data_IF_741507523685
#
_entry.id   IF_741507523685
#
_cell.length_a   1.000
_cell.length_b   1.000
_cell.length_c   1.000
_cell.angle_alpha   90.00
_cell.angle_beta   90.00
_cell.angle_gamma   90.00
#
_symmetry.space_group_name_H-M   'P 1'
#
loop_
_entity.id
_entity.type
_entity.pdbx_description
1 polymer ?
#
# COMPACT_ATOMS: atom_id res chain seq x y z
N UNK A 1 36.94 33.93 -40.56
CA UNK A 1 37.04 32.11 -40.25
C UNK A 1 37.17 32.81 -38.44
N UNK A 2 35.73 32.29 -38.20
CA UNK A 2 35.32 32.54 -36.72
C UNK A 2 35.46 31.28 -36.18
N UNK A 3 36.42 29.91 -35.10
CA UNK A 3 35.87 28.83 -34.69
C UNK A 3 35.48 29.02 -33.32
N UNK A 4 34.00 28.98 -33.90
CA UNK A 4 32.74 28.93 -32.48
C UNK A 4 32.99 27.74 -31.57
N UNK A 5 34.12 27.95 -30.74
CA UNK A 5 33.90 26.72 -29.84
C UNK A 5 32.88 26.22 -28.68
N UNK A 6 32.49 25.95 -29.38
CA UNK A 6 31.26 24.85 -28.76
C UNK A 6 31.66 24.31 -27.41
N UNK A 7 31.27 25.36 -26.24
CA UNK A 7 31.33 24.61 -25.15
C UNK A 7 29.90 23.69 -25.11
N UNK A 8 30.58 22.11 -24.36
CA UNK A 8 29.47 21.00 -23.88
C UNK A 8 28.82 21.87 -22.85
N UNK A 9 27.68 21.69 -23.40
CA UNK A 9 26.29 22.23 -22.59
C UNK A 9 26.62 20.89 -21.36
N UNK A 10 27.12 20.97 -20.47
CA UNK A 10 27.15 20.10 -19.21
C UNK A 10 25.40 19.76 -18.70
N UNK A 11 25.57 18.06 -19.36
CA UNK A 11 24.05 17.35 -19.11
C UNK A 11 23.84 17.59 -17.61
N UNK A 12 22.80 17.92 -17.30
CA UNK A 12 22.10 17.95 -15.84
C UNK A 12 22.65 16.29 -15.26
N UNK A 13 23.14 15.86 -14.81
CA UNK A 13 23.38 15.08 -13.90
C UNK A 13 21.79 14.73 -13.22
N UNK A 14 21.20 14.18 -14.51
CA UNK A 14 19.31 13.73 -13.73
C UNK A 14 20.13 12.02 -12.90
N UNK A 15 20.21 12.52 -12.00
CA UNK A 15 20.48 11.77 -10.64
C UNK A 15 19.23 10.68 -10.87
N UNK A 16 19.34 8.89 -11.04
CA UNK A 16 18.70 8.20 -11.26
C UNK A 16 17.19 8.34 -10.49
N UNK A 17 16.09 8.87 -11.05
CA UNK A 17 14.94 8.27 -9.81
C UNK A 17 15.03 7.23 -9.22
N UNK A 18 15.33 7.30 -8.10
CA UNK A 18 15.05 5.79 -7.57
C UNK A 18 13.41 5.26 -7.43
N UNK A 19 13.07 4.61 -8.19
CA UNK A 19 11.99 4.10 -7.41
C UNK A 19 11.55 3.27 -6.64
N UNK A 20 10.75 3.85 -5.53
CA UNK A 20 10.22 3.15 -4.43
C UNK A 20 10.25 1.57 -4.65
N UNK A 21 10.27 1.08 -3.64
CA UNK A 21 10.11 -0.65 -3.19
C UNK A 21 8.00 -0.62 -3.87
N UNK A 22 8.37 -1.63 -4.61
CA UNK A 22 6.73 -2.35 -4.72
C UNK A 22 6.09 -2.18 -3.86
N UNK A 23 6.03 -2.52 -2.77
CA UNK A 23 5.41 -2.56 -1.42
C UNK A 23 5.00 -0.88 -1.63
N UNK A 24 5.53 -0.22 -1.13
CA UNK A 24 5.65 1.43 -0.50
C UNK A 24 4.75 2.22 -1.90
N UNK A 25 5.18 1.70 -3.07
CA UNK A 25 4.28 2.29 -4.66
C UNK A 25 2.75 1.75 -4.21
N UNK A 26 2.69 0.42 -3.84
CA UNK A 26 1.10 -0.08 -3.15
C UNK A 26 0.35 0.50 -2.26
N UNK A 27 0.83 0.86 -1.24
CA UNK A 27 0.45 1.61 -0.32
C UNK A 27 0.55 3.04 -0.21
N UNK A 28 1.33 3.69 -1.15
CA UNK A 28 0.83 5.28 -1.64
C UNK A 28 -0.53 4.56 -3.22
N UNK A 29 -0.11 3.93 -3.76
CA UNK A 29 -1.35 3.54 -4.70
C UNK A 29 -2.85 3.43 -4.02
N UNK A 30 -3.09 3.11 -2.97
CA UNK A 30 -3.83 2.33 -2.03
C UNK A 30 -4.61 4.21 -1.24
N UNK A 31 -3.95 4.92 -1.04
CA UNK A 31 -4.08 6.05 -0.53
C UNK A 31 -3.52 5.93 0.95
N UNK A 32 -2.92 4.90 1.49
CA UNK A 32 -2.74 4.94 3.06
C UNK A 32 -1.35 6.07 3.18
N UNK A 33 0.02 5.94 2.37
CA UNK A 33 0.77 6.75 2.53
C UNK A 33 0.83 8.08 1.35
N UNK A 34 1.38 9.23 1.13
CA UNK A 34 1.29 10.05 0.43
C UNK A 34 3.23 10.00 0.06
N UNK A 35 3.20 10.26 -1.00
CA UNK A 35 4.96 10.73 -1.72
C UNK A 35 4.92 11.60 -1.79
N UNK A 36 6.12 12.71 -1.34
CA UNK A 36 6.45 13.99 -2.12
C UNK A 36 7.95 14.05 -2.03
N UNK A 37 8.24 14.45 -2.97
CA UNK A 37 10.05 14.99 -3.37
C UNK A 37 10.20 15.30 -2.23
N UNK A 38 11.60 15.39 -1.84
CA UNK A 38 12.24 15.97 -0.77
C UNK A 38 12.44 17.37 -0.95
N UNK A 39 13.20 17.70 -2.38
CA UNK A 39 13.23 19.04 -3.11
C UNK A 39 12.87 19.16 -4.18
N UNK A 40 12.64 20.21 -5.11
CA UNK A 40 12.19 20.22 -6.29
C UNK A 40 13.00 19.53 -7.38
N UNK A 41 14.98 19.04 -7.06
CA UNK A 41 15.78 18.42 -7.71
C UNK A 41 16.07 17.05 -7.29
N UNK A 42 16.07 16.17 -6.52
CA UNK A 42 15.82 15.48 -5.70
C UNK A 42 15.51 14.48 -6.41
N UNK A 43 15.85 13.17 -6.50
CA UNK A 43 15.49 12.14 -7.14
C UNK A 43 15.46 11.12 -5.92
N UNK A 44 15.32 11.71 -4.78
CA UNK A 44 14.86 11.11 -3.43
C UNK A 44 13.40 11.33 -3.33
N UNK A 45 12.38 10.38 -2.71
CA UNK A 45 10.82 10.34 -1.91
C UNK A 45 11.01 10.80 -0.47
N UNK A 46 9.75 10.89 -0.08
CA UNK A 46 10.17 10.98 1.52
C UNK A 46 8.25 10.38 1.56
N UNK A 47 7.66 9.66 2.53
CA UNK A 47 6.71 9.55 2.81
C UNK A 47 6.45 10.14 3.80
N UNK A 48 4.48 10.62 3.34
CA UNK A 48 3.95 11.14 4.78
C UNK A 48 2.43 10.34 4.99
N UNK A 49 2.30 10.05 6.21
CA UNK A 49 1.24 9.78 7.00
C UNK A 49 0.07 10.30 6.52
N UNK A 50 -1.13 9.61 6.10
CA UNK A 50 -2.21 10.18 5.85
C UNK A 50 -3.19 9.88 7.49
N UNK A 51 -4.18 10.52 7.45
CA UNK A 51 -5.23 10.20 8.33
C UNK A 51 -5.88 9.16 8.72
N UNK A 52 -5.46 8.28 7.58
CA UNK A 52 -5.54 6.72 7.63
C UNK A 52 -4.48 5.67 8.13
N UNK A 53 -2.93 6.13 7.86
CA UNK A 53 -2.16 5.36 8.30
C UNK A 53 -2.23 5.46 9.57
N UNK A 54 -2.18 7.08 9.84
CA UNK A 54 -2.42 7.75 11.68
C UNK A 54 -2.96 6.47 12.31
N UNK A 55 -4.21 6.44 12.14
CA UNK A 55 -5.17 5.44 12.51
C UNK A 55 -4.84 4.12 12.90
N UNK A 56 -4.53 3.75 11.98
CA UNK A 56 -3.65 2.45 11.84
C UNK A 56 -2.49 2.12 12.73
N UNK A 57 -1.39 3.19 12.39
CA UNK A 57 -0.07 3.16 13.40
C UNK A 57 -0.29 3.62 14.47
N UNK A 58 -1.72 4.51 15.20
CA UNK A 58 -1.88 4.70 16.61
C UNK A 58 -1.34 3.67 17.31
N UNK A 59 -0.98 4.66 18.15
CA UNK A 59 -0.14 2.92 19.52
C UNK A 59 -0.92 2.52 21.18
N UNK A 60 -2.35 3.97 20.49
CA UNK A 60 -2.97 4.12 22.04
C UNK A 60 -4.32 2.64 22.05
N UNK A 61 -4.95 2.10 22.98
CA UNK A 61 -6.20 1.20 23.01
C UNK A 61 -6.89 1.46 21.89
N UNK A 62 -7.19 2.42 21.16
CA UNK A 62 -8.38 2.30 20.32
C UNK A 62 -7.70 2.54 18.66
N UNK A 63 -6.12 2.06 18.09
CA UNK A 63 -5.90 1.81 17.10
C UNK A 63 -6.75 0.55 16.55
N UNK A 64 -7.00 1.00 14.69
CA UNK A 64 -7.37 0.53 13.90
C UNK A 64 -6.49 -1.23 13.85
N UNK A 65 -5.46 -0.84 13.81
CA UNK A 65 -4.44 -2.06 13.90
C UNK A 65 -4.76 -3.44 14.21
N UNK A 66 -5.27 -3.62 15.15
CA UNK A 66 -5.55 -4.66 15.76
C UNK A 66 -6.80 -5.48 15.23
N UNK A 67 -7.46 -4.86 14.57
CA UNK A 67 -9.03 -5.09 14.02
C UNK A 67 -8.36 -5.39 12.16
N UNK A 68 -7.67 -4.81 11.74
CA UNK A 68 -6.51 -5.23 10.66
C UNK A 68 -6.11 -6.11 9.90
N UNK A 69 -5.63 -6.23 11.56
CA UNK A 69 -4.68 -7.88 11.70
C UNK A 69 -5.33 -8.89 12.01
N UNK A 70 -6.48 -8.89 12.26
CA UNK A 70 -7.62 -10.02 12.75
C UNK A 70 -7.93 -10.25 11.43
N UNK A 71 -8.89 -9.07 10.49
CA UNK A 71 -9.30 -9.74 9.50
C UNK A 71 -8.33 -9.91 8.45
N UNK A 72 -7.28 -10.16 8.80
CA UNK A 72 -6.21 -10.58 7.34
C UNK A 72 -5.83 -11.62 8.40
N UNK A 73 -5.86 -12.14 9.42
CA UNK A 73 -5.62 -13.38 9.80
C UNK A 73 -6.10 -14.50 8.69
N UNK A 74 -5.67 -15.88 8.96
CA UNK A 74 -5.80 -16.52 7.94
C UNK A 74 -7.12 -17.34 8.71
N UNK A 75 -7.45 -17.38 10.11
CA UNK A 75 -8.97 -17.74 10.93
C UNK A 75 -9.96 -16.75 10.44
N UNK A 76 -10.14 -15.58 10.13
CA UNK A 76 -10.93 -14.66 10.21
C UNK A 76 -11.12 -14.30 7.88
N UNK A 77 -9.89 -14.88 7.54
CA UNK A 77 -10.03 -14.93 5.82
C UNK A 77 -10.44 -16.52 5.59
N UNK A 78 -10.58 -17.56 6.29
CA UNK A 78 -10.97 -18.77 5.89
C UNK A 78 -12.71 -18.53 5.76
N UNK A 79 -13.58 -18.05 6.71
CA UNK A 79 -14.74 -17.71 6.03
C UNK A 79 -14.80 -17.04 4.86
N UNK A 80 -14.46 -16.03 4.28
CA UNK A 80 -14.65 -15.27 2.89
C UNK A 80 -14.51 -16.38 2.04
N UNK A 81 -13.83 -17.31 1.94
CA UNK A 81 -13.19 -18.27 1.00
C UNK A 81 -14.01 -19.59 0.71
N UNK A 82 -15.05 -19.95 2.19
CA UNK A 82 -16.22 -20.54 1.58
C UNK A 82 -17.78 -19.35 1.39
N UNK A 83 -18.01 -18.46 1.33
CA UNK A 83 -18.65 -17.78 0.74
C UNK A 83 -19.00 -18.61 -0.40
N UNK A 84 -18.19 -18.21 -1.41
CA UNK A 84 -18.02 -18.73 -2.84
C UNK A 84 -18.96 -19.95 -3.19
N UNK A 85 -18.48 -20.97 -2.31
CA UNK A 85 -19.47 -22.30 -2.70
C UNK A 85 -21.10 -22.56 -1.98
N UNK A 86 -20.69 -21.30 -0.71
CA UNK A 86 -22.06 -21.74 0.21
C UNK A 86 -23.00 -20.62 -0.53
N UNK A 87 -22.89 -19.86 -1.40
CA UNK A 87 -24.05 -19.29 -2.19
C UNK A 87 -24.80 -20.19 -3.10
N UNK A 88 -24.04 -21.01 -3.34
CA UNK A 88 -24.66 -22.21 -4.21
C UNK A 88 -25.69 -22.88 -3.84
N UNK A 89 -25.28 -23.38 -2.41
CA UNK A 89 -26.33 -24.39 -1.51
C UNK A 89 -27.47 -23.28 -0.57
N UNK A 90 -28.58 -23.27 -1.38
CA UNK A 90 -30.11 -22.55 -0.88
C UNK A 90 -30.05 -23.99 0.48
N UNK A 91 -29.88 -23.13 1.71
CA UNK A 91 -30.40 -24.07 2.56
C UNK A 91 -29.89 -23.50 3.44
N UNK A 92 -28.52 -23.25 3.84
CA UNK A 92 -27.73 -22.86 5.46
C UNK A 92 -27.36 -21.60 5.36
N UNK A 93 -27.23 -21.08 6.56
CA UNK A 93 -27.02 -19.64 6.99
C UNK A 93 -25.75 -19.51 6.32
N UNK A 94 -25.69 -18.35 5.21
CA UNK A 94 -23.98 -18.09 5.34
C UNK A 94 -22.95 -18.34 6.46
N UNK A 95 -23.43 -17.55 7.59
CA UNK A 95 -22.84 -17.31 9.09
C UNK A 95 -22.43 -19.02 9.35
N UNK A 96 -23.28 -19.87 9.39
CA UNK A 96 -22.89 -21.21 9.82
C UNK A 96 -22.59 -22.27 8.89
N UNK A 97 -22.55 -22.18 7.50
CA UNK A 97 -21.40 -22.77 6.69
C UNK A 97 -20.13 -22.37 6.32
N UNK A 98 -19.81 -20.90 6.73
CA UNK A 98 -18.47 -20.61 7.03
C UNK A 98 -17.89 -20.75 8.46
N UNK A 99 -18.55 -21.20 9.51
CA UNK A 99 -17.99 -21.89 10.33
C UNK A 99 -17.35 -23.35 10.54
N UNK A 100 -18.21 -23.72 9.56
CA UNK A 100 -18.01 -25.21 9.32
C UNK A 100 -16.66 -25.41 8.87
N UNK A 101 -15.76 -24.25 7.31
CA UNK A 101 -15.03 -24.47 7.17
C UNK A 101 -13.84 -23.96 8.44
N UNK A 102 -14.04 -23.21 9.28
CA UNK A 102 -12.91 -23.45 10.85
C UNK A 102 -12.92 -24.67 11.72
N UNK A 103 -13.48 -25.87 11.36
CA UNK A 103 -13.14 -27.02 12.07
C UNK A 103 -12.53 -27.95 11.08
#
# INVERSE_FOLDING_TARGET
MSHDTFRPLRRPRLLPIIPSPPHERYLVHLGIFNQKPKSQDSSSFHYIQTPLSRLIMKYEDNSVAASVLLESSPVMLAPWHCLSPSTMTNGTSEFEATWSCLL
#
